data_IF_448573457186
#
_entry.id   IF_448573457186
#
_cell.length_a   1.000
_cell.length_b   1.000
_cell.length_c   1.000
_cell.angle_alpha   90.00
_cell.angle_beta   90.00
_cell.angle_gamma   90.00
#
_symmetry.space_group_name_H-M   'P 1'
#
loop_
_entity.id
_entity.type
_entity.pdbx_description
1 polymer ?
#
# COMPACT_ATOMS: atom_id res chain seq x y z
N UNK A 1 -12.49 -83.58 -17.52
CA UNK A 1 -13.00 -82.94 -18.22
C UNK A 1 -13.96 -81.52 -17.16
N UNK A 2 -13.99 -79.99 -17.62
CA UNK A 2 -14.62 -79.17 -17.78
C UNK A 2 -15.07 -78.48 -16.30
N UNK A 3 -14.11 -77.30 -15.86
CA UNK A 3 -13.95 -76.16 -15.92
C UNK A 3 -15.23 -75.66 -14.37
N UNK A 4 -14.26 -75.36 -13.44
CA UNK A 4 -15.16 -74.55 -12.41
C UNK A 4 -14.19 -72.68 -12.72
N UNK A 5 -15.24 -71.99 -12.69
CA UNK A 5 -15.46 -70.58 -12.68
C UNK A 5 -14.76 -69.64 -11.60
N UNK A 6 -13.98 -69.16 -11.91
CA UNK A 6 -13.53 -68.10 -11.07
C UNK A 6 -14.81 -66.85 -11.49
N UNK A 7 -15.75 -66.63 -10.29
CA UNK A 7 -16.35 -65.23 -10.44
C UNK A 7 -15.68 -64.06 -9.66
N UNK A 8 -14.97 -63.32 -10.27
CA UNK A 8 -14.54 -62.05 -9.72
C UNK A 8 -15.29 -61.08 -10.16
N UNK A 9 -15.75 -60.35 -8.85
CA UNK A 9 -16.66 -59.43 -8.65
C UNK A 9 -16.15 -57.57 -8.65
N UNK A 10 -15.63 -57.68 -10.07
CA UNK A 10 -15.23 -56.18 -10.03
C UNK A 10 -16.43 -55.10 -9.78
N UNK A 11 -16.09 -54.29 -8.20
CA UNK A 11 -17.21 -53.17 -7.52
C UNK A 11 -16.33 -52.36 -8.18
N UNK A 12 -16.53 -51.62 -9.72
CA UNK A 12 -16.78 -50.17 -9.89
C UNK A 12 -16.63 -48.81 -9.06
N UNK A 13 -16.06 -48.42 -8.34
CA UNK A 13 -16.23 -46.90 -7.25
C UNK A 13 -16.16 -45.71 -8.57
N UNK A 14 -17.60 -45.31 -9.07
CA UNK A 14 -18.10 -44.03 -9.75
C UNK A 14 -18.12 -43.33 -8.66
N UNK A 15 -16.01 -42.88 -8.20
CA UNK A 15 -16.10 -41.30 -7.44
C UNK A 15 -17.33 -40.19 -8.15
N UNK A 16 -18.59 -39.77 -8.07
CA UNK A 16 -18.92 -38.90 -8.32
C UNK A 16 -18.53 -37.61 -8.37
N UNK A 17 -17.37 -36.79 -9.13
CA UNK A 17 -16.77 -35.65 -8.97
C UNK A 17 -18.15 -34.18 -9.12
N UNK A 18 -18.95 -34.05 -7.61
CA UNK A 18 -19.52 -33.09 -7.89
C UNK A 18 -18.64 -31.78 -8.52
N UNK A 19 -19.33 -31.17 -9.37
CA UNK A 19 -18.87 -30.07 -9.55
C UNK A 19 -17.90 -29.07 -8.22
N UNK A 20 -16.94 -28.77 -8.66
CA UNK A 20 -16.30 -27.83 -7.30
C UNK A 20 -16.58 -26.56 -7.47
N UNK A 21 -17.71 -25.92 -6.93
CA UNK A 21 -17.89 -24.67 -7.35
C UNK A 21 -16.68 -24.01 -6.71
N UNK A 22 -15.93 -23.14 -8.35
CA UNK A 22 -14.89 -22.59 -8.34
C UNK A 22 -15.28 -21.35 -7.27
N UNK A 23 -13.98 -21.12 -6.17
CA UNK A 23 -13.55 -20.62 -5.39
C UNK A 23 -13.96 -19.20 -5.66
N UNK A 24 -15.06 -17.89 -5.29
CA UNK A 24 -14.77 -16.94 -6.18
C UNK A 24 -13.65 -16.07 -5.58
N UNK A 25 -13.55 -15.22 -6.95
CA UNK A 25 -11.93 -14.90 -7.15
C UNK A 25 -11.91 -13.35 -6.10
N UNK A 26 -12.81 -13.08 -5.84
CA UNK A 26 -12.74 -11.79 -4.58
C UNK A 26 -13.81 -12.26 -3.55
N UNK A 27 -12.74 -12.15 -2.36
CA UNK A 27 -13.17 -12.93 -1.09
C UNK A 27 -13.05 -11.44 -0.18
N UNK A 28 -14.28 -11.03 0.29
CA UNK A 28 -14.12 -10.28 2.03
C UNK A 28 -15.25 -10.69 3.12
N UNK A 29 -14.95 -11.41 3.79
CA UNK A 29 -15.81 -11.77 5.27
C UNK A 29 -16.36 -10.58 5.75
N UNK A 30 -15.64 -9.47 5.97
CA UNK A 30 -16.41 -8.79 6.26
C UNK A 30 -17.54 -8.03 5.30
N UNK A 31 -17.61 -7.77 4.19
CA UNK A 31 -18.81 -7.46 3.31
C UNK A 31 -19.37 -9.05 3.50
N UNK A 32 -19.62 -9.60 3.59
CA UNK A 32 -20.01 -11.04 3.79
C UNK A 32 -21.32 -11.29 5.13
N UNK A 33 -20.80 -10.40 6.07
CA UNK A 33 -21.15 -10.02 7.28
C UNK A 33 -22.08 -9.13 7.18
N UNK A 34 -21.90 -8.19 6.81
CA UNK A 34 -22.31 -7.33 6.65
C UNK A 34 -23.69 -7.09 5.61
N UNK A 35 -23.71 -7.85 4.48
CA UNK A 35 -24.61 -8.47 3.40
C UNK A 35 -25.40 -9.14 4.31
N UNK A 36 -25.03 -10.10 5.13
CA UNK A 36 -26.35 -10.91 5.55
C UNK A 36 -26.92 -9.68 7.18
N UNK A 37 -26.35 -9.22 7.57
CA UNK A 37 -26.94 -8.42 8.67
C UNK A 37 -28.12 -7.18 7.97
N UNK A 38 -27.64 -6.66 6.61
CA UNK A 38 -28.67 -6.08 5.90
C UNK A 38 -29.76 -7.49 5.34
N UNK A 39 -29.43 -8.03 4.91
CA UNK A 39 -30.86 -9.02 4.75
C UNK A 39 -31.29 -9.39 5.75
N UNK A 40 -31.09 -9.55 6.80
CA UNK A 40 -31.93 -9.96 7.62
C UNK A 40 -32.56 -8.72 8.22
N UNK A 41 -31.82 -7.44 8.41
CA UNK A 41 -32.93 -6.11 8.32
C UNK A 41 -34.07 -5.93 7.65
N UNK A 42 -33.77 -6.16 5.92
CA UNK A 42 -34.81 -5.72 5.02
C UNK A 42 -35.78 -7.16 5.49
N UNK A 43 -35.85 -8.24 5.84
CA UNK A 43 -36.71 -9.43 6.03
C UNK A 43 -37.66 -8.52 7.04
N UNK A 44 -37.51 -8.31 8.26
CA UNK A 44 -37.78 -7.70 9.26
C UNK A 44 -38.87 -6.29 8.52
N UNK A 45 -37.89 -5.13 8.08
CA UNK A 45 -38.33 -4.45 7.81
C UNK A 45 -39.37 -3.99 6.62
N UNK A 46 -39.28 -5.16 5.03
CA UNK A 46 -39.75 -4.73 4.24
C UNK A 46 -41.17 -5.56 3.92
N UNK A 47 -42.22 -5.35 3.87
CA UNK A 47 -43.05 -6.09 3.23
C UNK A 47 -43.53 -6.24 1.48
N UNK A 48 -43.04 -7.38 0.93
CA UNK A 48 -43.07 -7.70 -0.04
C UNK A 48 -44.54 -7.74 -0.18
N UNK A 49 -45.66 -7.08 -0.67
CA UNK A 49 -47.41 -7.96 -1.12
C UNK A 49 -47.06 -8.71 -2.72
N UNK A 50 -48.01 -8.57 -2.71
CA UNK A 50 -48.00 -10.08 -4.52
C UNK A 50 -47.59 -9.50 -5.25
N UNK A 51 -46.76 -8.26 -5.32
CA UNK A 51 -45.82 -7.91 -6.57
C UNK A 51 -44.88 -8.50 -7.05
N UNK A 52 -44.43 -9.07 -8.22
CA UNK A 52 -43.56 -10.31 -8.70
C UNK A 52 -42.17 -9.39 -9.04
N UNK A 53 -41.32 -10.27 -8.67
CA UNK A 53 -40.13 -9.86 -8.28
C UNK A 53 -39.57 -8.90 -9.52
N UNK A 54 -39.65 -9.57 -11.02
CA UNK A 54 -39.48 -9.41 -12.29
C UNK A 54 -40.04 -7.82 -12.68
N UNK A 55 -41.39 -7.29 -11.72
CA UNK A 55 -42.23 -6.05 -11.90
C UNK A 55 -41.20 -5.30 -10.72
N UNK A 56 -41.31 -5.53 -9.60
CA UNK A 56 -40.27 -4.70 -9.13
C UNK A 56 -38.72 -4.11 -9.71
N UNK A 57 -37.98 -5.11 -10.34
CA UNK A 57 -36.73 -5.30 -10.63
C UNK A 57 -37.25 -3.92 -12.14
N UNK A 58 -38.15 -4.54 -13.18
CA UNK A 58 -38.19 -3.67 -13.97
C UNK A 58 -38.47 -2.10 -14.01
N UNK A 59 -39.22 -2.03 -12.41
CA UNK A 59 -39.89 -0.44 -12.19
C UNK A 59 -39.03 0.23 -11.28
N UNK A 60 -38.28 -0.20 -10.69
CA UNK A 60 -37.01 0.08 -9.88
C UNK A 60 -35.70 0.59 -11.32
N UNK A 61 -35.69 -0.55 -12.12
CA UNK A 61 -34.50 0.04 -12.99
C UNK A 61 -35.30 1.30 -13.65
N UNK A 62 -36.63 1.26 -13.95
CA UNK A 62 -37.37 2.64 -14.45
C UNK A 62 -37.02 3.71 -14.28
N UNK A 63 -37.24 3.52 -12.34
CA UNK A 63 -36.80 4.72 -11.58
C UNK A 63 -35.30 5.38 -11.66
N UNK A 64 -34.14 4.78 -11.57
CA UNK A 64 -33.22 4.52 -11.73
C UNK A 64 -32.78 5.28 -12.94
N UNK A 65 -33.57 4.89 -14.36
CA UNK A 65 -32.60 5.94 -15.66
C UNK A 65 -33.60 7.08 -16.02
N UNK A 66 -34.02 7.07 -14.92
CA UNK A 66 -35.03 8.58 -14.95
C UNK A 66 -34.24 9.45 -13.58
N UNK A 67 -33.04 8.89 -13.07
CA UNK A 67 -32.43 9.77 -12.05
C UNK A 67 -32.57 9.96 -10.53
N UNK A 68 -34.00 8.96 -10.33
CA UNK A 68 -35.14 9.13 -9.48
C UNK A 68 -34.12 7.80 -8.41
N UNK A 69 -33.06 8.25 -7.92
CA UNK A 69 -32.64 7.05 -7.16
C UNK A 69 -33.34 6.67 -5.76
N UNK A 70 -34.10 7.67 -4.97
CA UNK A 70 -35.00 7.96 -4.40
C UNK A 70 -35.74 6.92 -4.08
N UNK A 71 -36.84 7.10 -5.74
CA UNK A 71 -37.63 5.92 -5.79
C UNK A 71 -37.23 4.70 -6.26
N UNK A 72 -36.29 4.38 -6.68
CA UNK A 72 -35.67 3.34 -7.16
C UNK A 72 -35.04 1.98 -5.60
N UNK A 73 -34.62 2.84 -4.31
CA UNK A 73 -34.60 2.36 -3.79
C UNK A 73 -35.36 1.05 -2.69
N UNK A 74 -36.73 2.06 -2.86
CA UNK A 74 -37.35 1.09 -2.07
C UNK A 74 -38.12 -0.27 -3.24
N UNK A 75 -38.06 -0.50 -4.22
CA UNK A 75 -38.62 -0.95 -5.04
C UNK A 75 -37.38 -1.86 -5.06
N UNK A 76 -36.39 -1.97 -5.23
CA UNK A 76 -34.99 -2.73 -5.19
C UNK A 76 -34.79 -2.93 -3.21
N UNK A 77 -35.58 -2.44 -2.39
CA UNK A 77 -35.36 -3.27 -1.18
C UNK A 77 -36.66 -4.79 -1.44
N UNK A 78 -37.95 -4.58 -2.27
CA UNK A 78 -38.87 -5.53 -1.93
C UNK A 78 -38.21 -6.24 -2.77
N UNK A 79 -37.44 -6.38 -4.13
CA UNK A 79 -37.15 -7.29 -5.01
C UNK A 79 -36.01 -8.16 -4.62
N UNK A 80 -34.89 -7.38 -3.65
CA UNK A 80 -34.20 -8.14 -2.72
C UNK A 80 -34.89 -9.34 -1.72
N UNK A 81 -35.86 -9.09 -1.19
CA UNK A 81 -36.61 -9.44 -0.39
C UNK A 81 -37.57 -10.62 -1.13
N UNK A 82 -37.93 -10.54 -2.25
CA UNK A 82 -38.80 -11.04 -2.92
C UNK A 82 -38.39 -12.38 -3.72
N UNK A 83 -36.77 -12.52 -4.21
CA UNK A 83 -36.24 -13.43 -4.36
C UNK A 83 -34.67 -13.38 -3.84
N UNK A 84 -34.24 -13.33 -2.57
CA UNK A 84 -33.05 -13.32 -2.00
C UNK A 84 -32.19 -14.14 -2.84
N UNK A 85 -32.38 -14.61 -3.37
CA UNK A 85 -31.49 -15.80 -4.06
C UNK A 85 -30.74 -14.63 -5.83
N UNK A 86 -31.22 -14.03 -6.21
CA UNK A 86 -31.48 -13.46 -7.32
C UNK A 86 -30.53 -12.34 -7.38
N UNK A 87 -29.11 -12.38 -8.10
CA UNK A 87 -28.51 -11.03 -7.95
C UNK A 87 -29.13 -9.84 -8.05
N UNK A 88 -29.87 -9.58 -9.35
CA UNK A 88 -30.64 -8.58 -9.88
C UNK A 88 -31.05 -7.34 -8.28
N UNK A 89 -32.14 -7.80 -7.56
CA UNK A 89 -32.61 -7.18 -6.72
C UNK A 89 -31.44 -6.90 -5.84
N UNK A 90 -30.27 -6.75 -5.51
CA UNK A 90 -29.10 -6.56 -4.88
C UNK A 90 -28.27 -5.54 -5.69
N UNK A 91 -28.16 -6.04 -6.78
CA UNK A 91 -27.81 -5.00 -7.61
C UNK A 91 -28.50 -3.53 -7.92
N UNK A 92 -29.54 -3.52 -7.99
CA UNK A 92 -30.59 -2.47 -8.32
C UNK A 92 -30.35 -2.01 -6.90
N UNK A 93 -29.96 -2.47 -5.63
CA UNK A 93 -30.12 -1.94 -4.02
C UNK A 93 -29.02 -1.13 -4.40
N UNK A 94 -27.86 -1.79 -4.70
CA UNK A 94 -26.35 -1.19 -4.72
C UNK A 94 -26.30 0.13 -5.66
N UNK A 95 -27.35 -0.13 -7.01
CA UNK A 95 -26.87 1.03 -7.71
C UNK A 95 -27.88 2.44 -7.40
N UNK A 96 -29.41 2.00 -6.39
CA UNK A 96 -30.23 2.92 -6.30
C UNK A 96 -29.18 3.47 -4.91
N UNK A 97 -29.05 3.13 -3.60
CA UNK A 97 -28.56 3.52 -2.69
C UNK A 97 -27.34 4.15 -3.08
N UNK A 98 -26.32 3.85 -3.93
CA UNK A 98 -25.39 4.79 -4.27
C UNK A 98 -25.57 5.97 -4.87
N UNK A 99 -26.77 5.96 -5.86
CA UNK A 99 -27.18 7.26 -6.35
C UNK A 99 -27.91 8.19 -6.19
N UNK A 100 -28.36 8.14 -4.42
CA UNK A 100 -29.20 8.96 -3.93
C UNK A 100 -28.19 9.78 -3.16
N UNK A 101 -28.47 11.28 -3.49
CA UNK A 101 -27.72 12.16 -2.90
C UNK A 101 -28.12 12.33 -1.43
N UNK A 102 -27.37 12.31 -0.57
CA UNK A 102 -27.62 12.20 1.06
C UNK A 102 -28.59 13.44 1.47
N UNK A 103 -28.78 13.94 2.75
CA UNK A 103 -29.17 14.94 3.36
C UNK A 103 -28.54 15.42 4.47
N UNK A 104 -27.81 14.14 5.00
CA UNK A 104 -26.78 14.39 6.30
C UNK A 104 -25.73 13.36 6.19
N UNK A 105 -25.15 13.37 7.22
CA UNK A 105 -23.65 12.68 7.75
C UNK A 105 -24.81 11.35 7.81
N UNK A 106 -25.22 11.05 8.78
CA UNK A 106 -26.24 9.95 8.89
C UNK A 106 -26.52 8.80 7.87
N UNK A 107 -27.30 9.55 6.89
CA UNK A 107 -28.21 8.80 5.55
C UNK A 107 -26.84 8.76 4.73
N UNK A 108 -25.60 9.36 4.67
CA UNK A 108 -24.64 9.17 3.91
C UNK A 108 -23.67 7.78 4.19
N UNK A 109 -23.53 7.25 5.94
CA UNK A 109 -23.12 6.40 6.08
C UNK A 109 -23.79 5.81 5.45
N UNK A 110 -25.16 5.28 6.12
CA UNK A 110 -25.72 4.48 5.78
C UNK A 110 -26.69 3.68 4.19
N UNK A 111 -26.78 5.15 3.20
CA UNK A 111 -26.32 4.38 2.39
C UNK A 111 -25.34 3.67 1.72
N UNK A 112 -23.74 4.32 2.19
CA UNK A 112 -22.87 4.12 1.28
C UNK A 112 -22.46 2.21 2.20
N UNK A 113 -22.62 2.20 3.51
CA UNK A 113 -22.78 0.66 3.54
C UNK A 113 -23.40 0.21 3.01
N UNK A 114 -24.88 0.62 2.51
CA UNK A 114 -26.24 -0.53 1.95
C UNK A 114 -26.04 -0.52 0.60
N UNK A 115 -25.16 0.05 0.00
CA UNK A 115 -24.30 0.23 -1.40
C UNK A 115 -23.59 -1.00 -1.53
N UNK A 116 -22.59 -1.06 -0.59
CA UNK A 116 -21.07 -2.14 -0.77
C UNK A 116 -21.93 -2.99 -0.41
N UNK A 117 -22.56 -3.70 0.44
CA UNK A 117 -23.16 -4.62 1.26
C UNK A 117 -23.91 -5.17 -0.07
N UNK A 118 -25.13 -4.71 -0.62
CA UNK A 118 -25.47 -5.15 -1.81
C UNK A 118 -24.86 -5.51 -2.62
N UNK A 119 -24.10 -4.53 -3.21
CA UNK A 119 -23.34 -4.53 -4.44
C UNK A 119 -22.53 -6.17 -4.03
N UNK A 120 -21.88 -6.58 -2.79
CA UNK A 120 -20.76 -7.72 -2.53
C UNK A 120 -21.80 -8.87 -2.72
N UNK A 121 -23.15 -8.77 -1.88
CA UNK A 121 -24.23 -10.13 -1.78
C UNK A 121 -24.87 -10.13 -3.13
N UNK A 122 -25.07 -9.16 -4.22
CA UNK A 122 -25.16 -9.44 -5.65
C UNK A 122 -24.09 -10.28 -6.43
N UNK A 123 -23.13 -9.94 -6.18
CA UNK A 123 -21.61 -10.95 -6.07
C UNK A 123 -21.61 -12.07 -5.76
N UNK A 124 -22.19 -12.55 -4.81
CA UNK A 124 -21.90 -13.85 -4.17
C UNK A 124 -23.21 -14.59 -4.42
N UNK A 125 -24.08 -13.66 -4.78
CA UNK A 125 -25.58 -14.40 -5.30
C UNK A 125 -25.13 -14.94 -6.93
N UNK A 126 -24.31 -14.25 -7.59
CA UNK A 126 -24.31 -14.60 -9.01
C UNK A 126 -23.72 -16.07 -9.13
N UNK A 127 -24.18 -17.00 -10.19
CA UNK A 127 -23.55 -18.08 -10.61
C UNK A 127 -23.43 -18.20 -11.57
N UNK A 128 -23.70 -17.11 -12.62
CA UNK A 128 -23.15 -17.59 -14.25
C UNK A 128 -21.93 -16.45 -14.32
N UNK A 129 -20.86 -16.61 -15.18
CA UNK A 129 -20.15 -15.53 -15.55
C UNK A 129 -20.39 -14.04 -16.03
N UNK A 130 -21.73 -13.99 -16.72
CA UNK A 130 -22.48 -12.56 -16.95
C UNK A 130 -23.13 -12.34 -16.09
N UNK A 131 -22.81 -12.62 -15.36
CA UNK A 131 -24.01 -11.85 -13.76
C UNK A 131 -22.68 -11.63 -12.43
N UNK A 132 -21.99 -12.64 -12.45
CA UNK A 132 -20.66 -12.57 -12.28
C UNK A 132 -19.97 -11.56 -12.16
N UNK A 133 -19.65 -10.84 -13.81
CA UNK A 133 -19.08 -9.76 -14.14
C UNK A 133 -19.99 -8.25 -13.78
N UNK A 134 -21.24 -8.17 -13.97
CA UNK A 134 -22.27 -7.34 -14.14
C UNK A 134 -22.16 -7.30 -12.51
N UNK A 135 -22.30 -7.78 -11.37
CA UNK A 135 -22.18 -7.74 -10.06
C UNK A 135 -20.73 -7.07 -9.92
N UNK A 136 -19.61 -7.39 -10.33
CA UNK A 136 -18.56 -6.93 -10.01
C UNK A 136 -18.02 -5.67 -9.96
N UNK A 137 -19.06 -5.59 -11.67
CA UNK A 137 -18.65 -3.84 -12.30
C UNK A 137 -19.39 -2.66 -11.53
N UNK A 138 -20.99 -3.32 -10.72
CA UNK A 138 -21.37 -2.17 -9.54
C UNK A 138 -20.85 -2.36 -8.42
N UNK A 139 -19.96 -3.56 -8.04
CA UNK A 139 -18.82 -3.03 -7.07
C UNK A 139 -18.12 -2.62 -6.89
N UNK A 140 -17.14 -2.39 -8.36
CA UNK A 140 -16.33 -1.67 -8.48
C UNK A 140 -16.73 0.25 -8.71
N UNK A 141 -17.84 0.27 -9.26
CA UNK A 141 -18.34 1.28 -9.33
C UNK A 141 -18.91 1.99 -7.86
N UNK A 142 -19.46 1.31 -7.09
CA UNK A 142 -19.69 1.68 -5.83
C UNK A 142 -18.13 1.84 -4.53
N UNK A 143 -17.14 1.14 -4.75
CA UNK A 143 -16.24 1.33 -4.51
C UNK A 143 -16.00 2.64 -5.13
N UNK A 144 -15.59 2.78 -5.98
CA UNK A 144 -14.48 3.83 -6.89
C UNK A 144 -15.62 5.57 -6.50
N UNK A 145 -17.12 5.58 -6.43
CA UNK A 145 -17.68 6.43 -5.79
C UNK A 145 -17.05 6.96 -4.49
N UNK A 146 -17.32 5.84 -3.54
CA UNK A 146 -16.66 5.99 -2.19
C UNK A 146 -15.62 5.87 -1.59
N UNK A 147 -14.30 6.41 -2.76
CA UNK A 147 -13.08 6.64 -2.53
C UNK A 147 -12.03 5.64 -2.50
N UNK A 148 -12.45 4.07 -2.47
CA UNK A 148 -11.92 2.71 -1.74
C UNK A 148 -11.10 2.16 -3.47
N UNK A 149 -10.54 3.17 -4.06
CA UNK A 149 -9.71 3.07 -5.11
C UNK A 149 -9.33 1.25 -5.45
N UNK A 150 -8.09 0.89 -4.25
CA UNK A 150 -7.62 0.07 -4.26
C UNK A 150 -8.86 -1.34 -4.81
N UNK A 151 -9.68 -1.73 -4.02
CA UNK A 151 -10.92 -2.43 -4.02
C UNK A 151 -11.55 -2.12 -5.32
N UNK A 152 -11.50 -0.77 -5.65
CA UNK A 152 -12.45 -0.46 -7.04
C UNK A 152 -11.80 -1.30 -8.31
N UNK A 153 -10.54 -0.89 -8.23
CA UNK A 153 -9.40 -1.34 -9.63
C UNK A 153 -9.41 -2.91 -9.31
N UNK A 154 -9.76 -3.45 -8.39
CA UNK A 154 -9.52 -5.34 -8.62
C UNK A 154 -10.60 -5.67 -8.82
N UNK A 155 -11.95 -4.95 -8.48
CA UNK A 155 -13.19 -5.38 -8.87
C UNK A 155 -13.38 -4.71 -10.33
N UNK A 156 -13.07 -3.89 -10.67
CA UNK A 156 -12.94 -3.81 -11.95
C UNK A 156 -12.46 -4.47 -13.04
N UNK A 157 -11.09 -5.01 -13.12
CA UNK A 157 -10.03 -6.03 -13.29
C UNK A 157 -11.08 -7.49 -13.77
N UNK A 158 -11.23 -7.78 -12.29
CA UNK A 158 -12.49 -9.11 -11.85
C UNK A 158 -13.69 -9.17 -13.09
N UNK A 159 -13.85 -7.89 -13.21
CA UNK A 159 -15.33 -7.93 -14.17
C UNK A 159 -14.91 -7.95 -15.40
N UNK A 160 -14.07 -7.22 -15.74
CA UNK A 160 -12.97 -7.50 -17.50
C UNK A 160 -12.78 -8.58 -17.84
N UNK A 161 -11.83 -9.42 -16.75
CA UNK A 161 -11.89 -11.17 -16.81
C UNK A 161 -12.53 -11.74 -17.35
N UNK A 162 -13.84 -11.61 -16.86
CA UNK A 162 -15.11 -12.31 -17.12
C UNK A 162 -16.01 -12.46 -17.76
N UNK A 163 -16.33 -11.20 -18.52
CA UNK A 163 -16.62 -10.44 -19.52
C UNK A 163 -16.39 -9.08 -19.87
N UNK A 164 -16.01 -8.93 -21.33
CA UNK A 164 -15.91 -7.39 -21.76
C UNK A 164 -16.88 -6.86 -21.64
N UNK A 165 -16.66 -5.50 -21.36
CA UNK A 165 -17.75 -4.34 -21.10
C UNK A 165 -16.79 -3.01 -21.66
N UNK A 166 -17.12 -2.16 -22.50
CA UNK A 166 -16.45 -1.46 -23.00
C UNK A 166 -16.55 0.58 -22.01
N UNK A 167 -17.94 0.38 -21.50
CA UNK A 167 -17.82 1.31 -20.59
C UNK A 167 -17.11 1.41 -19.24
N UNK A 168 -17.39 0.13 -18.68
CA UNK A 168 -15.97 -0.47 -17.40
C UNK A 168 -15.00 -0.43 -17.82
N UNK A 169 -14.46 -0.94 -18.93
CA UNK A 169 -13.03 -0.70 -19.57
C UNK A 169 -12.48 0.93 -19.25
N UNK A 170 -13.09 1.93 -19.80
CA UNK A 170 -12.89 2.90 -19.86
C UNK A 170 -13.19 3.83 -18.40
N UNK A 171 -13.99 3.06 -17.66
CA UNK A 171 -13.89 3.67 -16.04
C UNK A 171 -12.52 3.60 -15.38
N UNK A 172 -12.44 2.19 -15.73
CA UNK A 172 -11.49 0.62 -15.12
C UNK A 172 -10.13 1.70 -15.84
N UNK A 173 -9.74 2.20 -16.67
CA UNK A 173 -8.73 2.63 -17.32
C UNK A 173 -8.37 4.04 -16.96
N UNK A 174 -9.52 4.63 -16.49
CA UNK A 174 -9.50 6.14 -16.32
C UNK A 174 -8.50 6.02 -14.58
N UNK A 175 -9.62 5.41 -14.46
CA UNK A 175 -9.08 5.36 -12.69
C UNK A 175 -7.38 4.45 -12.18
N UNK A 176 -7.26 3.89 -13.25
CA UNK A 176 -6.25 2.86 -12.98
C UNK A 176 -4.75 4.19 -13.61
N UNK A 177 -5.11 4.75 -14.36
CA UNK A 177 -4.27 6.13 -14.53
C UNK A 177 -4.20 7.27 -13.46
N UNK A 178 -5.00 7.01 -12.64
CA UNK A 178 -4.78 8.22 -11.46
C UNK A 178 -4.57 7.37 -10.37
N UNK A 179 -5.00 6.56 -10.17
CA UNK A 179 -5.15 6.06 -8.82
C UNK A 179 -4.32 4.57 -8.79
N UNK A 180 -3.88 3.76 -10.10
CA UNK A 180 -3.31 3.14 -10.16
C UNK A 180 -1.70 2.56 -9.57
N UNK A 181 -1.12 1.66 -9.65
CA UNK A 181 0.40 1.80 -9.50
C UNK A 181 0.72 2.52 -10.53
N UNK A 182 1.89 3.79 -9.76
CA UNK A 182 2.11 4.83 -10.10
C UNK A 182 3.34 5.39 -9.35
N UNK A 183 4.25 5.92 -9.89
CA UNK A 183 5.31 6.80 -8.90
C UNK A 183 4.15 7.87 -8.39
N UNK A 184 5.24 8.46 -7.67
CA UNK A 184 4.32 9.60 -6.60
C UNK A 184 5.58 10.51 -5.72
N UNK A 185 6.66 10.38 -6.04
CA UNK A 185 8.02 11.30 -5.00
C UNK A 185 8.88 10.65 -5.33
N UNK A 186 10.23 11.52 -5.42
CA UNK A 186 11.93 10.89 -5.31
C UNK A 186 12.14 11.91 -4.22
N UNK A 187 13.52 10.73 -3.56
CA UNK A 187 13.91 10.61 -2.52
C UNK A 187 15.54 10.81 -2.96
N UNK A 188 16.20 12.25 -2.26
CA UNK A 188 17.67 11.85 -2.37
C UNK A 188 18.51 11.61 -1.67
N UNK A 189 19.39 10.93 -0.98
CA UNK A 189 20.27 10.93 0.27
C UNK A 189 21.63 10.91 -0.06
N UNK A 190 21.53 12.07 0.45
CA UNK A 190 23.11 13.19 -0.10
C UNK A 190 24.00 13.29 0.85
N UNK A 191 23.27 12.55 2.37
CA UNK A 191 24.66 12.93 3.47
C UNK A 191 25.23 11.25 3.52
N UNK A 192 24.33 10.38 3.01
CA UNK A 192 25.61 9.05 3.12
C UNK A 192 26.86 8.86 2.34
N UNK A 193 27.26 7.73 2.87
CA UNK A 193 28.94 7.99 2.43
C UNK A 193 28.52 7.17 0.67
N UNK A 194 27.78 6.74 0.36
CA UNK A 194 27.44 6.29 -1.29
C UNK A 194 26.04 6.83 -1.25
N UNK A 195 25.81 8.38 -2.09
CA UNK A 195 24.60 8.31 -1.87
C UNK A 195 23.95 7.79 -2.91
N UNK A 196 22.34 7.81 -2.97
CA UNK A 196 21.58 7.22 -3.55
C UNK A 196 20.41 8.27 -3.79
N UNK A 197 19.09 7.87 -5.21
CA UNK A 197 18.26 8.16 -5.31
C UNK A 197 17.36 7.48 -5.24
N UNK A 198 16.22 7.53 -4.30
CA UNK A 198 14.94 6.57 -4.44
C UNK A 198 13.75 7.15 -5.20
N UNK A 199 13.17 6.19 -5.76
CA UNK A 199 11.47 6.71 -6.40
C UNK A 199 10.61 6.08 -5.58
N UNK A 200 9.36 6.54 -5.24
CA UNK A 200 8.46 6.05 -4.76
C UNK A 200 7.18 5.69 -5.67
N UNK A 201 6.84 4.83 -5.00
CA UNK A 201 5.41 4.26 -5.99
C UNK A 201 4.64 3.89 -4.97
N UNK A 202 2.95 3.61 -5.68
CA UNK A 202 1.87 3.93 -4.96
C UNK A 202 1.24 2.47 -4.37
N UNK A 203 2.20 1.86 -4.57
CA UNK A 203 1.89 0.11 -3.94
C UNK A 203 3.36 -0.64 -4.49
N UNK A 204 3.52 -1.97 -3.64
CA UNK A 204 4.75 -2.57 -3.49
C UNK A 204 4.73 -2.92 -4.99
N UNK A 205 6.40 -2.89 -5.29
CA UNK A 205 7.01 -3.61 -6.41
C UNK A 205 7.21 -4.83 -6.18
N UNK A 206 7.16 -5.63 -7.08
CA UNK A 206 7.19 -7.25 -7.28
C UNK A 206 8.15 -7.70 -6.32
N UNK A 207 8.02 -8.68 -5.52
CA UNK A 207 8.56 -9.90 -5.16
C UNK A 207 9.14 -10.46 -5.17
N UNK A 208 10.51 -11.09 -5.07
CA UNK A 208 11.19 -11.88 -6.03
C UNK A 208 13.09 -12.20 -6.30
N UNK A 209 13.17 -12.63 -7.80
CA UNK A 209 14.18 -12.55 -8.54
C UNK A 209 13.74 -11.94 -9.39
N UNK A 210 13.13 -10.45 -9.46
CA UNK A 210 12.93 -9.39 -10.49
C UNK A 210 14.24 -8.63 -10.70
N UNK A 211 14.81 -8.73 -12.15
CA UNK A 211 15.87 -7.18 -12.06
C UNK A 211 15.40 -6.15 -12.52
N UNK A 212 15.48 -5.19 -11.70
CA UNK A 212 14.88 -3.70 -12.20
C UNK A 212 15.52 -3.00 -13.15
N UNK A 213 16.92 -3.54 -13.27
CA UNK A 213 17.68 -2.62 -13.93
C UNK A 213 17.59 -2.16 -15.75
N UNK A 214 16.72 -3.42 -16.29
CA UNK A 214 16.32 -2.66 -17.31
C UNK A 214 15.17 -1.31 -17.55
N UNK A 215 14.56 -1.05 -16.33
CA UNK A 215 13.73 0.01 -16.45
C UNK A 215 13.97 1.33 -16.05
N UNK A 216 15.42 1.18 -15.16
CA UNK A 216 15.62 2.72 -15.03
C UNK A 216 17.16 3.18 -16.05
N UNK A 217 17.11 4.10 -17.08
CA UNK A 217 18.02 4.64 -18.00
C UNK A 217 18.41 5.78 -17.13
N UNK A 218 19.87 5.61 -16.86
CA UNK A 218 20.62 7.04 -15.79
C UNK A 218 21.71 7.28 -16.56
N UNK A 219 21.45 8.56 -16.40
CA UNK A 219 22.22 9.10 -17.33
C UNK A 219 23.68 10.27 -16.15
N UNK A 220 25.00 10.13 -16.26
CA UNK A 220 25.78 10.53 -15.50
C UNK A 220 27.37 9.35 -15.45
N UNK A 221 28.17 10.04 -14.53
CA UNK A 221 29.36 9.27 -14.31
C UNK A 221 28.60 8.56 -12.94
N UNK A 222 29.28 7.60 -12.61
CA UNK A 222 29.11 6.82 -11.23
C UNK A 222 29.00 4.94 -11.71
N UNK A 223 29.39 4.25 -10.80
CA UNK A 223 28.84 2.90 -11.21
C UNK A 223 27.23 2.10 -10.16
N UNK A 224 26.04 2.39 -11.13
CA UNK A 224 25.01 2.10 -10.63
C UNK A 224 24.77 1.09 -10.09
N UNK A 225 24.07 0.90 -9.29
CA UNK A 225 22.84 -0.53 -9.21
C UNK A 225 21.75 -0.06 -8.41
N UNK A 226 21.13 -1.07 -9.52
CA UNK A 226 19.53 -0.90 -8.95
C UNK A 226 18.63 -1.30 -7.94
N UNK A 227 18.26 -1.50 -7.32
CA UNK A 227 17.95 -2.04 -6.55
C UNK A 227 16.20 -1.66 -6.05
N UNK A 228 15.37 -2.51 -5.59
CA UNK A 228 13.82 -2.51 -5.46
C UNK A 228 13.58 -2.75 -4.02
N UNK A 229 12.71 -1.89 -3.45
CA UNK A 229 13.00 -2.37 -2.04
C UNK A 229 11.47 -1.36 -1.79
N UNK A 230 10.43 -2.44 -1.61
CA UNK A 230 9.05 -2.29 -0.84
C UNK A 230 8.67 -1.69 -2.14
N UNK A 231 8.56 -0.71 -1.77
CA UNK A 231 7.05 0.55 -2.27
C UNK A 231 8.56 1.65 -2.90
N UNK A 232 9.76 1.10 -3.59
CA UNK A 232 10.94 2.18 -3.50
C UNK A 232 11.94 1.70 -4.80
N UNK A 233 11.88 2.36 -5.76
CA UNK A 233 13.47 1.79 -7.05
C UNK A 233 14.47 2.62 -6.56
N UNK A 234 15.17 2.24 -6.27
CA UNK A 234 16.69 3.00 -5.76
C UNK A 234 17.68 2.77 -6.47
N UNK A 235 18.47 3.81 -7.04
CA UNK A 235 19.62 4.18 -7.91
C UNK A 235 21.49 4.02 -7.02
N UNK A 236 22.01 3.51 -6.57
CA UNK A 236 22.88 3.00 -5.72
C UNK A 236 24.21 3.38 -6.56
N UNK A 237 25.38 4.38 -5.92
CA UNK A 237 26.53 4.27 -6.65
C UNK A 237 26.49 5.99 -7.33
N UNK A 238 26.05 6.87 -7.18
CA UNK A 238 26.10 8.40 -7.12
C UNK A 238 26.68 8.86 -6.25
N UNK A 239 27.32 10.05 -7.04
CA UNK A 239 28.53 11.17 -6.42
C UNK A 239 27.88 12.03 -6.16
N UNK A 240 28.26 12.93 -5.13
CA UNK A 240 28.34 13.94 -4.64
C UNK A 240 28.69 15.01 -5.63
N UNK A 241 28.10 16.36 -5.42
CA UNK A 241 28.40 17.43 -6.43
C UNK A 241 27.72 17.24 -7.53
N UNK A 242 27.32 16.30 -7.96
CA UNK A 242 27.32 15.72 -9.42
C UNK A 242 25.51 15.80 -9.75
N UNK A 243 24.66 15.98 -10.92
CA UNK A 243 23.62 16.10 -11.94
C UNK A 243 22.90 14.39 -12.20
N UNK A 244 22.41 13.99 -12.54
CA UNK A 244 21.53 13.02 -12.87
C UNK A 244 20.59 13.06 -13.26
N UNK A 245 20.01 12.63 -14.31
CA UNK A 245 18.98 12.33 -15.22
C UNK A 245 18.23 10.57 -14.82
N UNK A 246 17.55 10.66 -14.48
CA UNK A 246 16.60 9.43 -14.59
C UNK A 246 15.40 9.24 -15.37
N UNK A 247 15.40 7.69 -16.28
CA UNK A 247 14.31 7.84 -16.77
C UNK A 247 13.35 6.21 -16.01
N UNK A 248 12.65 6.48 -15.30
CA UNK A 248 11.88 5.08 -14.79
C UNK A 248 10.96 4.80 -15.85
N UNK A 249 11.30 3.47 -16.76
CA UNK A 249 10.62 3.27 -17.75
C UNK A 249 9.13 2.74 -16.99
N UNK A 250 8.15 2.63 -18.29
CA UNK A 250 7.03 1.99 -18.10
C UNK A 250 7.19 0.82 -17.92
N UNK A 251 6.14 -0.32 -17.05
CA UNK A 251 6.66 -1.52 -17.77
C UNK A 251 7.31 -2.33 -16.13
N UNK A 252 7.46 -1.06 -15.18
CA UNK A 252 7.74 -1.65 -13.97
C UNK A 252 6.93 -2.79 -13.56
N UNK A 253 7.28 -4.15 -12.90
CA UNK A 253 6.29 -5.05 -12.26
C UNK A 253 6.05 -4.37 -10.81
N UNK A 254 4.49 -4.19 -10.35
CA UNK A 254 4.08 -4.44 -9.08
C UNK A 254 3.99 -5.75 -8.36
N UNK A 255 3.73 -5.72 -7.35
CA UNK A 255 3.25 -7.00 -6.39
C UNK A 255 2.07 -7.73 -6.94
N UNK A 256 1.21 -6.34 -7.38
CA UNK A 256 -0.67 -6.27 -7.48
C UNK A 256 -0.21 -7.61 -8.84
N UNK A 257 -0.84 -8.81 -9.19
CA UNK A 257 -0.89 -9.02 -10.44
C UNK A 257 -1.18 -8.63 -11.87
N UNK A 258 -0.26 -8.88 -12.81
CA UNK A 258 -0.94 -8.07 -14.04
C UNK A 258 -0.90 -6.33 -14.21
N UNK A 259 -0.57 -5.77 -12.72
CA UNK A 259 0.06 -4.38 -12.70
C UNK A 259 0.90 -3.86 -13.03
N UNK A 260 1.19 -2.83 -14.42
CA UNK A 260 2.85 -2.43 -14.30
C UNK A 260 2.54 -1.12 -14.14
N UNK A 261 3.53 -0.38 -14.08
CA UNK A 261 3.64 1.19 -14.40
C UNK A 261 3.52 1.58 -15.58
N UNK A 262 2.61 2.68 -15.51
CA UNK A 262 1.75 2.84 -16.87
C UNK A 262 2.53 3.53 -18.10
N UNK A 263 3.25 4.57 -17.50
CA UNK A 263 3.96 5.79 -17.97
C UNK A 263 5.36 6.05 -17.50
N UNK A 264 6.46 6.09 -18.33
CA UNK A 264 7.83 6.49 -17.95
C UNK A 264 7.73 7.78 -17.35
N UNK A 265 8.68 7.88 -16.65
CA UNK A 265 8.76 9.65 -16.02
C UNK A 265 10.52 9.54 -15.74
N UNK A 266 10.38 11.13 -15.83
CA UNK A 266 11.92 11.60 -16.11
C UNK A 266 12.27 12.38 -14.76
N UNK A 267 13.50 12.14 -14.37
CA UNK A 267 13.92 12.94 -13.18
C UNK A 267 15.27 13.52 -13.37
N UNK A 268 15.30 14.73 -12.89
CA UNK A 268 16.60 15.33 -12.74
C UNK A 268 17.03 15.79 -11.32
N UNK A 269 18.46 14.96 -10.60
CA UNK A 269 18.35 15.12 -9.70
C UNK A 269 19.85 15.72 -9.14
N UNK A 270 20.16 16.25 -8.78
CA UNK A 270 21.42 16.79 -8.35
C UNK A 270 21.61 16.34 -6.24
N UNK A 271 22.81 15.40 -6.62
CA UNK A 271 23.36 15.21 -5.18
C UNK A 271 23.80 16.51 -4.65
N UNK A 272 23.75 16.58 -3.55
CA UNK A 272 24.47 17.74 -2.72
C UNK A 272 25.60 17.55 -2.42
N UNK A 273 26.37 18.07 -1.88
CA UNK A 273 27.33 17.74 -0.98
C UNK A 273 27.30 16.95 0.28
N UNK A 274 27.66 16.77 1.28
CA UNK A 274 27.24 15.85 2.64
C UNK A 274 27.38 17.24 3.14
N UNK A 275 26.46 17.01 4.33
CA UNK A 275 25.92 18.20 5.32
C UNK A 275 27.62 18.29 5.73
N UNK A 276 28.27 19.50 6.59
CA UNK A 276 29.64 19.47 7.41
C UNK A 276 29.10 18.80 8.71
N UNK A 277 30.19 17.63 9.35
CA UNK A 277 29.84 16.77 10.48
C UNK A 277 31.43 16.73 10.95
N UNK A 278 31.33 16.20 12.49
CA UNK A 278 32.49 15.61 12.58
C UNK A 278 32.16 14.56 13.53
N UNK A 279 32.53 13.84 14.46
CA UNK A 279 32.95 12.76 15.22
C UNK A 279 33.90 12.43 15.88
N UNK A 280 33.78 11.80 17.16
CA UNK A 280 34.94 11.01 17.36
C UNK A 280 34.84 9.72 16.70
N UNK A 281 35.98 8.98 16.70
CA UNK A 281 35.74 7.32 15.96
C UNK A 281 36.04 6.22 17.70
N UNK A 282 36.19 6.78 18.68
CA UNK A 282 36.63 6.01 19.95
C UNK A 282 36.47 6.82 21.09
N UNK A 283 37.59 6.02 21.97
CA UNK A 283 37.15 6.79 23.56
C UNK A 283 38.17 8.64 23.12
N UNK A 284 36.69 9.46 23.93
CA UNK A 284 36.82 10.58 24.22
C UNK A 284 37.65 10.90 25.13
N UNK A 285 38.44 9.97 25.72
CA UNK A 285 39.04 10.30 27.13
C UNK A 285 40.94 10.12 27.06
N UNK A 286 41.09 10.95 27.15
CA UNK A 286 42.59 11.10 27.52
C UNK A 286 43.19 11.00 28.76
N UNK A 287 44.41 10.64 29.04
CA UNK A 287 45.14 10.47 30.57
C UNK A 287 46.64 11.11 30.21
N UNK A 288 46.40 12.05 30.69
CA UNK A 288 47.73 13.32 30.62
C UNK A 288 49.02 12.28 30.10
N UNK A 289 49.22 11.64 31.85
CA UNK A 289 50.67 11.28 32.04
C UNK A 289 51.50 9.90 31.02
N UNK A 290 50.25 9.22 30.47
CA UNK A 290 50.95 7.15 30.08
C UNK A 290 49.63 7.36 28.31
N UNK A 291 48.72 8.04 28.26
CA UNK A 291 47.48 7.98 27.30
C UNK A 291 48.19 8.60 25.65
N UNK A 292 47.12 7.66 24.46
CA UNK A 292 47.32 7.94 23.62
C UNK A 292 47.87 9.70 23.16
N UNK A 293 48.77 9.11 21.92
CA UNK A 293 49.32 11.40 21.36
C UNK A 293 48.26 11.76 20.88
N UNK A 294 46.70 11.80 21.02
CA UNK A 294 45.52 12.54 20.29
C UNK A 294 44.16 11.71 20.61
N UNK A 295 43.55 12.61 20.17
CA UNK A 295 41.84 12.18 19.88
C UNK A 295 41.60 12.03 18.11
N UNK A 296 41.21 10.65 17.63
CA UNK A 296 40.69 10.42 16.66
C UNK A 296 39.04 10.94 16.27
N UNK A 297 39.26 12.33 15.37
CA UNK A 297 38.07 12.27 14.90
C UNK A 297 37.88 12.34 13.40
N UNK A 298 36.72 11.88 13.07
CA UNK A 298 36.29 11.89 11.35
C UNK A 298 35.46 13.18 11.29
N UNK A 299 35.99 13.93 10.32
CA UNK A 299 35.03 14.95 9.60
C UNK A 299 34.65 14.91 7.77
N UNK A 300 33.76 15.49 7.44
CA UNK A 300 33.12 15.13 6.36
C UNK A 300 32.49 16.72 6.20
N UNK A 301 33.29 17.13 4.96
CA UNK A 301 33.34 18.59 4.60
C UNK A 301 33.35 19.77 5.64
N UNK A 302 34.33 19.44 6.43
CA UNK A 302 34.19 20.35 7.32
C UNK A 302 35.98 20.95 7.07
N UNK A 303 35.90 22.47 7.21
CA UNK A 303 37.26 23.03 6.94
C UNK A 303 38.26 23.21 8.25
N UNK A 304 37.07 23.15 9.20
CA UNK A 304 37.27 24.23 10.97
C UNK A 304 37.23 22.95 11.67
N UNK A 305 37.43 23.19 12.65
CA UNK A 305 36.81 22.15 13.67
C UNK A 305 36.88 22.68 15.24
N UNK A 306 36.16 23.57 15.96
CA UNK A 306 36.26 23.74 17.31
C UNK A 306 36.38 22.59 18.32
N UNK A 307 37.58 23.04 19.09
CA UNK A 307 37.49 21.89 19.95
C UNK A 307 37.78 22.18 21.22
N UNK A 308 37.32 21.72 22.04
CA UNK A 308 37.48 21.90 24.19
C UNK A 308 37.77 20.68 24.43
N UNK A 309 38.70 21.15 25.43
CA UNK A 309 39.26 19.71 26.67
C UNK A 309 38.70 20.79 28.04
N UNK A 310 37.49 19.29 28.64
CA UNK A 310 37.42 19.44 29.79
C UNK A 310 38.23 18.50 30.32
N UNK A 311 38.31 18.97 32.32
CA UNK A 311 39.10 18.53 32.93
C UNK A 311 38.06 18.43 34.06
N UNK A 312 37.86 16.39 33.92
CA UNK A 312 37.09 16.34 35.02
C UNK A 312 37.89 16.84 36.60
N UNK A 313 36.99 17.36 37.37
CA UNK A 313 37.48 17.51 38.53
C UNK A 313 37.62 16.66 39.59
N UNK A 314 38.89 16.56 40.71
CA UNK A 314 39.48 15.21 41.05
C UNK A 314 38.20 14.43 42.41
N UNK A 315 37.61 15.44 42.74
CA UNK A 315 36.42 14.97 43.70
C UNK A 315 35.21 14.03 42.64
N UNK A 316 35.17 14.59 41.31
CA UNK A 316 34.33 14.16 40.57
C UNK A 316 34.59 12.76 39.68
N UNK A 317 35.90 12.34 39.73
CA UNK A 317 36.57 11.82 39.36
C UNK A 317 36.07 10.31 39.35
N UNK A 318 35.57 9.69 40.47
CA UNK A 318 35.65 8.38 40.77
C UNK A 318 33.84 8.33 40.61
N UNK A 319 32.74 9.11 41.21
CA UNK A 319 31.85 9.25 40.25
C UNK A 319 31.55 9.32 39.11
N UNK A 320 32.72 9.97 37.99
CA UNK A 320 32.72 9.70 36.53
C UNK A 320 33.17 8.66 36.19
N UNK A 321 34.35 7.89 36.75
CA UNK A 321 34.54 6.58 36.30
C UNK A 321 33.89 5.69 36.54
N UNK A 322 32.82 5.55 37.60
CA UNK A 322 31.63 4.32 37.79
C UNK A 322 30.51 5.07 36.84
N UNK A 323 30.02 6.20 36.66
CA UNK A 323 29.11 6.01 35.65
C UNK A 323 28.71 5.22 34.37
N UNK A 324 27.96 4.74 34.25
CA UNK A 324 27.61 4.01 32.49
C UNK A 324 27.78 4.92 31.37
N UNK A 325 28.17 5.77 31.42
CA UNK A 325 28.18 6.79 30.26
C UNK A 325 29.92 7.27 30.10
N UNK A 326 30.86 6.48 31.08
CA UNK A 326 31.89 6.42 30.78
C UNK A 326 32.83 5.89 29.96
N UNK A 327 33.52 6.54 28.93
CA UNK A 327 33.84 6.36 27.96
C UNK A 327 32.69 6.05 26.44
N UNK A 328 31.51 6.40 26.72
CA UNK A 328 30.79 6.61 25.58
C UNK A 328 31.08 7.93 24.75
N UNK A 329 30.14 7.71 23.96
CA UNK A 329 30.26 9.12 22.68
C UNK A 329 29.56 10.46 23.34
N UNK A 330 30.34 11.22 23.66
CA UNK A 330 29.90 12.88 24.27
C UNK A 330 28.98 13.70 23.13
N UNK A 331 27.62 13.31 23.97
CA UNK A 331 26.48 14.46 23.06
C UNK A 331 26.58 15.83 24.08
N UNK A 332 25.54 16.68 23.24
CA UNK A 332 26.11 17.98 23.34
C UNK A 332 25.13 18.27 25.28
N UNK A 333 24.36 17.30 25.51
CA UNK A 333 24.25 17.54 26.99
C UNK A 333 25.24 17.16 28.17
N UNK A 334 25.64 15.69 27.81
CA UNK A 334 26.54 15.76 29.01
C UNK A 334 27.92 16.18 28.43
N UNK A 335 28.75 17.25 27.18
CA UNK A 335 29.47 17.98 27.08
C UNK A 335 29.03 19.25 28.44
N UNK A 336 27.68 19.80 28.11
CA UNK A 336 27.75 20.53 29.09
C UNK A 336 27.44 20.40 30.11
N UNK A 337 26.94 19.01 30.93
CA UNK A 337 27.21 18.94 32.50
C UNK A 337 28.53 18.54 32.98
N UNK A 338 29.23 18.08 32.26
CA UNK A 338 31.08 18.19 32.51
C UNK A 338 31.55 19.07 32.48
N UNK A 339 31.22 20.58 31.64
CA UNK A 339 31.70 21.82 32.06
C UNK A 339 30.94 22.46 33.10
N UNK A 340 30.00 22.13 33.49
CA UNK A 340 28.80 22.78 34.67
C UNK A 340 29.20 22.63 35.70
N UNK A 341 28.98 21.19 35.92
CA UNK A 341 28.93 20.64 37.02
C UNK A 341 30.19 19.60 37.77
N UNK A 342 30.85 18.62 36.84
CA UNK A 342 31.61 17.76 37.03
C UNK A 342 32.85 18.22 37.08
N UNK A 343 33.46 19.36 36.55
CA UNK A 343 34.34 19.96 35.90
C UNK A 343 34.96 21.42 35.20
N UNK A 344 36.08 21.27 34.25
CA UNK A 344 35.85 22.72 33.93
C UNK A 344 37.04 22.46 32.49
N UNK A 345 36.18 23.45 31.68
CA UNK A 345 36.93 23.59 30.38
C UNK A 345 38.31 24.43 30.71
N UNK A 346 39.11 23.43 30.12
CA UNK A 346 41.22 23.48 30.42
C UNK A 346 41.45 23.97 29.00
N UNK A 347 41.06 23.95 28.07
CA UNK A 347 41.18 24.73 26.74
C UNK A 347 40.48 24.56 25.51
N UNK A 348 40.50 25.66 24.88
CA UNK A 348 39.72 25.98 23.44
C UNK A 348 40.35 26.44 22.63
N UNK A 349 40.14 26.03 21.65
CA UNK A 349 40.68 26.00 19.96
C UNK A 349 40.20 25.61 18.81
N UNK A 350 40.32 26.16 17.53
CA UNK A 350 40.29 25.76 16.30
C UNK A 350 41.26 25.30 15.75
N UNK A 351 41.02 24.02 15.55
CA UNK A 351 41.98 23.55 14.34
C UNK A 351 41.56 23.00 13.18
N UNK A 352 42.53 23.39 11.66
CA UNK A 352 41.81 23.19 11.00
C UNK A 352 41.59 21.70 10.45
N UNK A 353 41.05 20.83 9.54
CA UNK A 353 41.39 19.70 9.46
C UNK A 353 42.20 20.05 7.74
N UNK A 354 42.73 18.79 7.73
CA UNK A 354 43.96 18.71 6.84
C UNK A 354 43.05 17.58 5.25
#
# INVERSE_FOLDING_TARGET
MRHLVRLALLLGLTVAAGPAFAQKAYVRPDLASDGQRLEERLKREVSVGQRPFATLLRDGMTALNRGDARAALPLANAAAVADPANPGGWRLMAQAASGIEPRDYRERYELRERAVSAAYLAYQRSTSRPDEASSLGVLARVFEKHELWRPALTTYRLSLDLADNASLRTDYEALRAQRGFRLISNKVDSDAASPRACFEFSEPLSRGRVDFTPYVAITGKGDFAVTGEERQLCVDGLRHGERYSFVIRQGVPSAIPDEKLLKSADYEVYVRDRAPSVRFTGKNYVLPRTGQQGVPVVSVNADSLDLEVMRIGDRNLIGSVHSDDFLSQLGSYNASQIASDKGSSVWKGTMAVK
#
